data_IF_237646421004
#
_entry.id   IF_237646421004
#
_cell.length_a   1.000
_cell.length_b   1.000
_cell.length_c   1.000
_cell.angle_alpha   90.00
_cell.angle_beta   90.00
_cell.angle_gamma   90.00
#
_symmetry.space_group_name_H-M   'P 1'
#
loop_
_entity.id
_entity.type
_entity.pdbx_description
1 polymer ?
#
# COMPACT_ATOMS: atom_id res chain seq x y z
N UNK A 1 -19.56 19.64 -29.30
CA UNK A 1 -19.23 18.42 -29.25
C UNK A 1 -20.33 17.46 -28.61
N UNK A 2 -20.88 16.04 -29.66
CA UNK A 2 -22.27 15.18 -29.23
C UNK A 2 -22.51 15.07 -27.49
N UNK A 3 -23.31 15.13 -27.38
CA UNK A 3 -24.17 14.53 -25.60
C UNK A 3 -23.80 13.49 -25.34
N UNK A 4 -24.01 12.77 -26.70
CA UNK A 4 -23.48 11.15 -26.35
C UNK A 4 -22.15 10.77 -25.81
N UNK A 5 -20.91 11.59 -26.19
CA UNK A 5 -19.84 11.68 -25.89
C UNK A 5 -19.59 11.72 -24.48
N UNK A 6 -19.81 12.90 -23.96
CA UNK A 6 -19.86 13.37 -22.39
C UNK A 6 -20.73 12.46 -21.56
N UNK A 7 -21.85 11.73 -21.69
CA UNK A 7 -22.61 11.01 -21.22
C UNK A 7 -21.46 9.25 -21.43
N UNK A 8 -21.10 8.51 -22.47
CA UNK A 8 -20.23 7.62 -22.20
C UNK A 8 -18.96 8.10 -21.20
N UNK A 9 -18.50 9.63 -21.80
CA UNK A 9 -16.97 9.78 -20.75
C UNK A 9 -18.05 10.06 -19.52
N UNK A 10 -18.69 10.18 -19.26
CA UNK A 10 -18.93 10.35 -17.18
C UNK A 10 -19.32 8.91 -17.02
N UNK A 11 -20.31 8.25 -17.93
CA UNK A 11 -20.44 6.71 -17.42
C UNK A 11 -18.85 6.05 -17.23
N UNK A 12 -17.74 6.37 -17.89
CA UNK A 12 -16.37 6.06 -17.62
C UNK A 12 -15.37 6.25 -16.73
N UNK A 13 -15.58 7.59 -16.70
CA UNK A 13 -14.62 8.47 -16.16
C UNK A 13 -15.13 9.04 -14.95
N UNK A 14 -16.54 8.52 -14.49
CA UNK A 14 -16.90 9.49 -13.51
C UNK A 14 -17.03 10.97 -13.94
N UNK A 15 -18.11 11.87 -12.81
CA UNK A 15 -18.43 13.35 -13.15
C UNK A 15 -17.11 13.81 -12.69
N UNK A 16 -17.00 15.03 -13.71
CA UNK A 16 -16.06 15.84 -13.39
C UNK A 16 -16.15 17.00 -12.35
N UNK A 17 -15.09 16.55 -11.12
CA UNK A 17 -14.90 16.98 -10.21
C UNK A 17 -13.86 18.65 -10.19
N UNK A 18 -14.54 19.24 -9.72
CA UNK A 18 -13.57 20.57 -9.33
C UNK A 18 -12.28 20.48 -8.82
N UNK A 19 -11.10 20.69 -9.36
CA UNK A 19 -10.10 20.74 -8.68
C UNK A 19 -10.13 21.24 -7.20
N UNK A 20 -10.52 22.55 -6.95
CA UNK A 20 -11.08 23.56 -5.76
C UNK A 20 -11.58 22.82 -4.90
N UNK A 21 -12.37 21.56 -5.08
CA UNK A 21 -13.23 20.71 -4.34
C UNK A 21 -12.65 19.44 -3.80
N UNK A 22 -11.77 19.06 -4.13
CA UNK A 22 -10.86 18.24 -3.76
C UNK A 22 -10.17 17.83 -2.56
N UNK A 23 -9.38 18.61 -2.00
CA UNK A 23 -8.81 18.65 -0.70
C UNK A 23 -9.95 18.71 0.52
N UNK A 24 -10.82 18.85 0.25
CA UNK A 24 -11.66 18.62 1.54
C UNK A 24 -12.67 17.49 1.64
N UNK A 25 -12.73 16.58 0.29
CA UNK A 25 -13.79 15.41 0.26
C UNK A 25 -12.96 14.30 0.93
N UNK A 26 -13.72 14.16 2.06
CA UNK A 26 -13.46 13.20 2.63
C UNK A 26 -13.90 11.39 1.62
N UNK A 27 -13.58 10.75 1.48
CA UNK A 27 -14.28 9.87 0.92
C UNK A 27 -14.82 8.68 1.44
N UNK A 28 -15.99 8.36 0.83
CA UNK A 28 -17.27 8.13 1.63
C UNK A 28 -16.49 6.38 2.15
N UNK A 29 -17.05 5.84 3.04
CA UNK A 29 -16.13 4.71 3.74
C UNK A 29 -15.94 3.10 2.67
N UNK A 30 -17.11 3.28 2.33
CA UNK A 30 -17.18 1.98 1.11
C UNK A 30 -16.46 2.05 0.13
N UNK A 31 -15.79 3.24 -0.47
CA UNK A 31 -14.57 3.98 -1.41
C UNK A 31 -13.34 3.47 -0.73
N UNK A 32 -13.25 4.20 0.57
CA UNK A 32 -12.09 4.72 0.85
C UNK A 32 -11.67 2.87 1.36
N UNK A 33 -12.23 2.09 2.20
CA UNK A 33 -11.54 0.93 2.24
C UNK A 33 -11.09 -0.52 2.06
N UNK A 34 -11.78 -0.11 0.86
CA UNK A 34 -11.14 -1.00 -0.53
C UNK A 34 -9.65 -0.01 -1.22
N UNK A 35 -9.55 0.95 -1.19
CA UNK A 35 -8.51 1.48 -2.03
C UNK A 35 -7.31 1.51 -0.86
N UNK A 36 -7.79 1.94 0.51
CA UNK A 36 -6.41 2.07 1.24
C UNK A 36 -6.15 -0.06 1.82
N UNK A 37 -7.24 -0.34 1.62
CA UNK A 37 -6.91 -2.02 1.75
C UNK A 37 -6.18 -2.34 0.74
N UNK A 38 -6.20 -2.05 -0.63
CA UNK A 38 -5.17 -2.74 -1.72
C UNK A 38 -3.95 -2.60 -1.16
N UNK A 39 -3.45 -1.61 -0.77
CA UNK A 39 -1.96 -1.86 -0.18
C UNK A 39 -1.00 -2.77 0.52
N UNK A 40 -2.59 -3.18 1.64
CA UNK A 40 -1.61 -4.90 1.98
C UNK A 40 -2.26 -5.75 1.53
N UNK A 41 -3.43 -5.44 0.37
CA UNK A 41 -3.71 -6.75 -0.08
C UNK A 41 -2.14 -7.28 -1.37
N UNK A 42 -1.92 -6.05 -1.64
CA UNK A 42 -0.51 -6.19 -2.81
C UNK A 42 0.52 -6.51 -1.75
N UNK A 43 0.68 -6.54 -0.62
CA UNK A 43 1.93 -7.34 -0.35
C UNK A 43 1.47 -8.46 0.31
N UNK A 44 0.38 -9.15 0.08
CA UNK A 44 0.47 -10.70 0.05
C UNK A 44 0.80 -11.58 -1.41
N UNK A 45 0.67 -10.39 -2.30
CA UNK A 45 1.07 -11.13 -3.77
C UNK A 45 2.92 -10.93 -4.00
N UNK A 46 3.58 -10.68 -2.74
CA UNK A 46 5.08 -11.05 -2.85
C UNK A 46 5.76 -11.36 -1.54
N UNK A 47 4.73 -11.21 -0.69
CA UNK A 47 5.30 -11.51 1.23
C UNK A 47 5.77 -13.14 0.98
N UNK A 48 5.04 -14.30 0.15
CA UNK A 48 5.08 -15.54 0.47
C UNK A 48 6.66 -15.94 0.15
N UNK A 49 6.41 -15.80 -1.08
CA UNK A 49 7.89 -15.89 -1.89
C UNK A 49 9.09 -15.26 -1.60
N UNK A 50 8.93 -13.95 -0.82
CA UNK A 50 10.15 -13.38 -0.01
C UNK A 50 10.60 -14.27 0.88
N UNK A 51 9.67 -14.78 1.74
CA UNK A 51 10.17 -16.20 2.74
C UNK A 51 10.35 -17.01 2.01
N UNK A 52 9.98 -17.60 1.32
CA UNK A 52 10.66 -18.59 0.86
C UNK A 52 12.29 -18.69 0.36
N UNK A 53 12.42 -17.51 -0.04
CA UNK A 53 13.25 -17.14 -0.62
C UNK A 53 15.00 -16.46 -0.31
N UNK A 54 14.38 -16.26 0.79
CA UNK A 54 15.47 -16.07 2.47
C UNK A 54 15.27 -17.24 3.18
N UNK A 55 14.65 -18.52 3.07
CA UNK A 55 14.45 -19.38 3.86
C UNK A 55 15.49 -20.19 3.08
N UNK A 56 15.82 -19.77 1.60
CA UNK A 56 16.43 -20.96 1.34
C UNK A 56 17.80 -21.12 1.18
N UNK A 57 18.07 -19.73 1.80
CA UNK A 57 19.65 -19.89 1.77
C UNK A 57 20.12 -19.93 2.82
N UNK A 58 18.90 -20.13 4.03
CA UNK A 58 19.41 -21.20 5.14
C UNK A 58 19.52 -22.71 5.01
N UNK A 59 18.39 -22.72 3.64
CA UNK A 59 18.41 -24.63 3.08
C UNK A 59 17.04 -25.10 3.35
N UNK A 60 16.54 -26.14 2.93
CA UNK A 60 15.39 -26.50 2.72
C UNK A 60 14.76 -26.66 4.17
N UNK A 61 15.46 -27.57 4.89
CA UNK A 61 15.17 -27.17 6.70
C UNK A 61 13.94 -26.50 7.07
N UNK A 62 14.92 -25.49 6.61
CA UNK A 62 14.26 -24.19 7.26
C UNK A 62 12.73 -23.56 6.45
N UNK A 63 12.49 -24.48 6.01
CA UNK A 63 11.20 -24.13 5.20
C UNK A 63 9.74 -24.44 5.94
N UNK A 64 10.29 -25.47 7.19
CA UNK A 64 9.24 -25.83 7.98
C UNK A 64 8.64 -24.35 9.41
N UNK A 65 10.12 -23.45 9.20
CA UNK A 65 9.81 -22.22 9.93
C UNK A 65 8.80 -21.22 9.12
N UNK A 66 8.01 -21.26 7.63
CA UNK A 66 7.51 -20.77 7.13
C UNK A 66 6.04 -20.15 7.94
N UNK A 67 5.37 -21.19 8.13
CA UNK A 67 4.28 -21.57 8.97
C UNK A 67 4.40 -20.41 10.19
N UNK A 68 5.00 -20.57 10.93
CA UNK A 68 5.60 -20.15 12.05
C UNK A 68 6.12 -18.27 12.02
N UNK A 69 6.84 -18.21 11.21
CA UNK A 69 7.17 -16.59 10.33
C UNK A 69 5.75 -16.15 10.74
N UNK A 70 4.99 -16.81 9.62
CA UNK A 70 3.54 -16.08 9.12
C UNK A 70 2.66 -15.59 10.28
N UNK A 71 2.78 -16.54 11.68
CA UNK A 71 2.35 -16.33 13.01
C UNK A 71 2.91 -14.77 13.43
N UNK A 72 3.71 -14.64 13.63
CA UNK A 72 4.89 -13.68 13.98
C UNK A 72 4.37 -12.70 13.19
N UNK A 73 4.78 -12.69 11.91
CA UNK A 73 4.10 -11.46 10.87
C UNK A 73 3.06 -11.08 11.51
N UNK A 74 1.82 -11.88 11.70
CA UNK A 74 0.40 -11.47 11.83
C UNK A 74 0.25 -10.84 13.30
N UNK A 75 0.93 -11.54 13.88
CA UNK A 75 0.83 -10.90 15.36
C UNK A 75 1.65 -9.20 15.62
N UNK A 76 2.72 -9.01 14.64
CA UNK A 76 3.41 -7.41 14.68
C UNK A 76 2.15 -6.93 13.68
N UNK A 77 1.22 -7.21 12.96
CA UNK A 77 0.30 -6.86 12.45
C UNK A 77 -0.87 -5.77 13.12
N UNK A 78 -1.19 -7.32 13.77
CA UNK A 78 -2.26 -7.24 15.23
C UNK A 78 -1.73 -5.59 16.29
N UNK A 79 -0.27 -5.77 16.45
CA UNK A 79 0.31 -4.85 17.31
C UNK A 79 -0.03 -3.09 16.52
N UNK A 80 0.50 -2.80 15.36
CA UNK A 80 0.48 -1.52 14.31
C UNK A 80 -1.07 -1.39 14.24
N UNK A 81 -2.05 -2.72 14.08
CA UNK A 81 -3.34 -1.98 13.74
C UNK A 81 -3.59 -1.31 15.30
N UNK A 82 -3.66 -2.23 16.36
CA UNK A 82 -3.85 -1.47 18.05
C UNK A 82 -2.88 -0.28 17.98
N UNK A 83 -1.89 0.50 17.48
CA UNK A 83 -0.89 1.31 17.99
C UNK A 83 -1.99 2.17 16.63
N UNK A 84 -2.37 2.09 15.91
CA UNK A 84 -2.50 3.23 14.54
C UNK A 84 -4.13 3.31 14.81
N UNK A 85 -5.12 2.76 15.48
CA UNK A 85 -6.41 3.45 15.89
C UNK A 85 -6.18 4.11 17.21
N UNK A 86 -5.00 3.77 18.16
CA UNK A 86 -4.47 4.97 19.05
C UNK A 86 -4.41 6.45 18.77
N UNK A 87 -3.33 6.55 17.89
CA UNK A 87 -3.21 7.51 16.58
C UNK A 87 -4.49 8.03 16.26
N UNK A 88 -5.21 7.33 15.30
CA UNK A 88 -6.18 8.31 15.03
C UNK A 88 -7.05 8.94 15.32
N UNK A 89 -7.04 8.22 17.19
CA UNK A 89 -7.97 8.91 18.07
C UNK A 89 -7.05 9.79 18.67
N UNK A 90 -5.89 10.10 18.49
CA UNK A 90 -5.62 11.44 19.38
C UNK A 90 -5.40 12.65 18.04
N UNK A 91 -5.01 12.50 16.85
CA UNK A 91 -4.67 12.89 16.05
C UNK A 91 -6.27 13.12 14.96
N UNK A 92 -6.78 13.84 15.41
CA UNK A 92 -8.06 13.70 14.16
C UNK A 92 -8.11 14.65 13.36
N UNK A 93 -7.01 15.50 13.02
CA UNK A 93 -6.64 16.48 12.17
C UNK A 93 -6.15 15.70 11.14
N UNK A 94 -5.67 14.35 10.90
CA UNK A 94 -5.38 13.65 9.97
C UNK A 94 -4.57 13.55 9.23
N UNK A 95 -3.39 14.17 9.41
CA UNK A 95 -1.92 14.35 9.22
C UNK A 95 -0.70 13.39 9.10
N UNK A 96 -1.16 12.60 9.93
CA UNK A 96 -0.43 11.18 9.73
C UNK A 96 0.57 10.81 10.80
N UNK A 97 1.60 9.92 10.18
CA UNK A 97 2.55 9.97 10.68
C UNK A 97 3.82 11.38 10.66
N UNK A 98 3.65 12.46 9.53
CA UNK A 98 4.27 13.30 9.94
C UNK A 98 4.05 14.30 10.54
N UNK A 99 2.74 14.48 10.93
CA UNK A 99 2.48 15.46 11.97
C UNK A 99 2.61 14.91 13.24
N UNK A 100 2.48 13.60 13.59
CA UNK A 100 2.64 13.18 15.03
C UNK A 100 3.93 13.39 15.28
N UNK A 101 5.29 12.86 14.62
CA UNK A 101 6.77 13.10 14.83
C UNK A 101 7.07 14.80 14.56
N UNK A 102 6.26 15.46 13.55
CA UNK A 102 6.38 16.86 14.01
C UNK A 102 5.94 17.68 15.27
N UNK A 103 4.61 17.26 15.57
CA UNK A 103 4.25 17.56 17.01
C UNK A 103 5.01 16.99 18.30
N UNK A 104 5.35 15.78 18.43
CA UNK A 104 6.36 15.26 19.59
C UNK A 104 7.40 15.86 19.98
N UNK A 105 8.21 15.58 18.72
CA UNK A 105 9.30 15.75 18.56
C UNK A 105 10.30 16.62 17.70
N UNK A 106 9.35 17.51 17.13
CA UNK A 106 9.68 18.64 16.40
C UNK A 106 10.07 18.31 14.83
N UNK A 107 10.55 19.66 14.48
CA UNK A 107 10.10 20.18 12.64
C UNK A 107 11.30 18.87 12.19
N UNK A 108 12.80 18.70 12.41
CA UNK A 108 13.76 18.16 12.06
C UNK A 108 13.04 16.30 11.79
N UNK A 109 12.50 15.98 13.30
CA UNK A 109 12.25 14.49 13.13
C UNK A 109 10.78 14.57 11.98
N UNK A 110 10.37 15.30 12.07
CA UNK A 110 8.60 15.33 11.13
C UNK A 110 9.15 15.42 9.52
N UNK A 111 10.35 16.03 9.39
CA UNK A 111 11.15 16.35 7.62
C UNK A 111 11.94 15.09 7.36
N UNK A 112 12.15 13.81 8.36
CA UNK A 112 12.69 12.76 8.49
C UNK A 112 12.09 11.65 7.95
N UNK A 113 10.77 11.81 8.59
CA UNK A 113 9.31 10.99 8.53
C UNK A 113 9.17 10.98 7.25
N UNK A 114 9.05 12.20 6.51
CA UNK A 114 8.26 13.07 5.51
C UNK A 114 9.70 12.60 4.03
N UNK A 115 10.60 12.64 4.44
CA UNK A 115 11.29 12.16 3.45
C UNK A 115 11.74 10.76 3.29
N UNK A 116 11.20 9.85 4.42
CA UNK A 116 11.23 8.34 4.25
C UNK A 116 9.89 7.96 3.40
N UNK A 117 8.73 8.47 4.02
CA UNK A 117 7.37 8.22 3.12
C UNK A 117 7.61 8.81 1.86
N UNK A 118 8.54 9.67 1.26
CA UNK A 118 8.35 9.55 0.30
C UNK A 118 9.44 8.61 -0.69
N UNK A 119 10.45 7.81 0.17
CA UNK A 119 10.61 6.53 -0.53
C UNK A 119 10.24 5.83 -0.45
N UNK A 120 9.19 5.30 0.59
CA UNK A 120 8.32 4.61 0.77
C UNK A 120 7.53 4.12 -0.26
N UNK A 121 6.67 5.27 -0.65
CA UNK A 121 5.78 5.37 -2.08
C UNK A 121 6.30 4.84 -2.87
N UNK A 122 7.46 5.35 -3.24
CA UNK A 122 8.74 5.35 -4.86
C UNK A 122 8.61 3.62 -4.61
N UNK A 123 9.05 3.28 -3.25
CA UNK A 123 9.39 1.40 -3.71
C UNK A 123 8.19 0.26 -3.45
N UNK A 124 7.07 1.45 -2.98
CA UNK A 124 5.75 0.46 -3.20
C UNK A 124 5.40 0.09 -4.04
N UNK A 125 5.31 1.56 -5.04
CA UNK A 125 4.89 1.49 -6.72
C UNK A 125 6.07 0.58 -7.56
N UNK A 126 7.13 0.81 -7.27
CA UNK A 126 8.10 -0.05 -7.97
C UNK A 126 8.45 -1.53 -7.64
N UNK A 127 8.20 -2.06 -6.62
CA UNK A 127 7.60 -3.22 -5.61
C UNK A 127 6.77 -3.75 -6.89
N UNK A 128 5.19 -3.22 -6.53
CA UNK A 128 4.34 -3.42 -7.04
C UNK A 128 3.99 -3.89 -8.06
N UNK A 129 4.50 -2.85 -9.12
CA UNK A 129 5.33 -3.03 -10.53
C UNK A 129 6.24 -4.35 -11.16
N UNK A 130 6.91 -4.77 -10.28
CA UNK A 130 7.57 -6.51 -10.17
C UNK A 130 6.76 -7.41 -10.05
N UNK A 131 6.39 -6.84 -8.88
CA UNK A 131 5.78 -8.58 -8.80
C UNK A 131 4.69 -8.58 -9.55
N UNK A 132 3.82 -7.46 -9.86
CA UNK A 132 2.80 -7.73 -11.41
C UNK A 132 3.54 -8.38 -12.70
N UNK A 133 4.63 -8.04 -12.68
CA UNK A 133 5.66 -8.44 -14.18
C UNK A 133 5.45 -9.70 -13.69
N UNK A 134 6.23 -10.42 -13.06
CA UNK A 134 6.21 -11.33 -12.82
C UNK A 134 5.05 -12.46 -12.60
N UNK A 135 4.26 -12.06 -11.64
CA UNK A 135 2.80 -13.20 -11.78
C UNK A 135 2.42 -12.91 -13.20
N UNK A 136 2.81 -12.28 -14.53
CA UNK A 136 1.89 -11.98 -15.59
C UNK A 136 3.06 -12.86 -16.34
N UNK A 137 4.28 -13.13 -16.16
CA UNK A 137 5.37 -13.51 -16.65
C UNK A 137 4.80 -15.28 -16.42
N UNK A 138 4.94 -15.62 -15.37
CA UNK A 138 4.29 -16.91 -14.61
C UNK A 138 3.01 -17.44 -15.53
N UNK A 139 2.17 -16.90 -16.07
CA UNK A 139 0.87 -17.04 -16.92
C UNK A 139 0.93 -17.48 -17.78
N UNK A 140 1.59 -16.31 -18.49
CA UNK A 140 1.90 -15.55 -20.00
C UNK A 140 3.35 -15.88 -20.52
N UNK A 141 3.32 -17.07 -20.90
CA UNK A 141 4.78 -17.70 -21.62
C UNK A 141 5.80 -16.71 -22.51
N UNK A 142 4.38 -15.83 -23.15
CA UNK A 142 5.09 -14.86 -24.34
C UNK A 142 5.92 -13.83 -23.67
N UNK A 143 5.23 -13.18 -22.14
CA UNK A 143 6.04 -11.97 -21.20
C UNK A 143 6.93 -12.92 -20.57
N UNK A 144 7.12 -13.77 -20.32
CA UNK A 144 8.38 -14.55 -19.66
C UNK A 144 9.37 -14.29 -20.82
N UNK A 145 9.57 -14.26 -21.77
CA UNK A 145 10.83 -14.19 -22.67
C UNK A 145 11.17 -12.59 -22.71
N UNK A 146 10.47 -11.81 -22.21
CA UNK A 146 10.45 -10.25 -22.61
C UNK A 146 11.04 -9.81 -21.30
N UNK A 147 10.88 -10.43 -19.90
CA UNK A 147 10.48 -9.39 -18.84
C UNK A 147 12.22 -9.24 -18.16
#
# INVERSE_FOLDING_TARGET
MSKLSTATKRLLLGRPFRSDTLGHTLLPKRIALPVFASDALSSVAYAPEEIFLVLSVAGMSAFVFAPWIGVMVAIVLAVVVASYRQNVHAYPSGGGDYEVATTNLGPTAGLTVGSALMVDYVLTVAVSISSAAANIGSAVPFVAQHK
#
